data_IF_779120331570
#
_entry.id   IF_779120331570
#
_cell.length_a   1.000
_cell.length_b   1.000
_cell.length_c   1.000
_cell.angle_alpha   90.00
_cell.angle_beta   90.00
_cell.angle_gamma   90.00
#
_symmetry.space_group_name_H-M   'P 1'
#
loop_
_entity.id
_entity.type
_entity.pdbx_description
1 polymer ?
#
# COMPACT_ATOMS: atom_id res chain seq x y z
N UNK A 1 21.32 -15.33 -16.17
CA UNK A 1 19.99 -15.54 -15.02
C UNK A 1 19.21 -14.44 -15.71
N UNK A 2 17.51 -14.82 -16.22
CA UNK A 2 16.22 -14.12 -16.42
C UNK A 2 16.47 -13.15 -15.74
N UNK A 3 16.30 -11.83 -16.69
CA UNK A 3 15.69 -10.67 -15.42
C UNK A 3 14.57 -10.77 -14.81
N UNK A 4 14.60 -10.31 -13.56
CA UNK A 4 13.52 -10.26 -12.77
C UNK A 4 12.20 -10.20 -13.54
N UNK A 5 11.03 -10.54 -13.13
CA UNK A 5 9.92 -9.96 -13.37
C UNK A 5 9.63 -8.31 -12.29
N UNK A 6 8.41 -7.74 -13.05
CA UNK A 6 7.90 -6.52 -12.33
C UNK A 6 6.68 -7.17 -11.68
N UNK A 7 6.39 -7.24 -10.20
CA UNK A 7 5.10 -6.93 -9.98
C UNK A 7 4.55 -5.60 -9.63
N UNK A 8 3.69 -4.92 -10.48
CA UNK A 8 2.88 -4.16 -10.03
C UNK A 8 2.05 -4.09 -9.32
N UNK A 9 1.93 -3.40 -8.00
CA UNK A 9 0.93 -3.28 -6.63
C UNK A 9 0.33 -1.93 -6.64
N UNK A 10 -0.84 -2.55 -7.14
CA UNK A 10 -1.65 -1.07 -6.79
C UNK A 10 -2.43 -1.11 -5.26
N UNK A 11 -2.16 -0.16 -4.47
CA UNK A 11 -2.07 -0.28 -3.19
C UNK A 11 -2.42 1.48 -2.71
N UNK A 12 -3.07 1.59 -1.37
CA UNK A 12 -3.28 2.63 -0.48
C UNK A 12 -3.06 2.56 0.99
N UNK A 13 -2.53 3.37 1.89
CA UNK A 13 -2.29 3.20 3.15
C UNK A 13 -3.29 2.87 4.07
N UNK A 14 -4.41 3.31 3.67
CA UNK A 14 -5.70 3.62 4.61
C UNK A 14 -6.16 2.11 4.08
N UNK A 15 -5.99 0.85 3.60
CA UNK A 15 -6.74 -0.44 3.14
C UNK A 15 -5.74 -1.54 4.07
N UNK A 16 -6.85 -2.09 4.70
CA UNK A 16 -6.30 -3.08 5.73
C UNK A 16 -5.66 -4.27 5.00
N UNK A 17 -6.45 -4.53 3.88
CA UNK A 17 -5.83 -5.77 3.06
C UNK A 17 -4.82 -5.08 2.03
N UNK A 18 -4.44 -4.33 2.05
CA UNK A 18 -3.03 -4.00 1.38
C UNK A 18 -2.03 -3.99 2.50
N UNK A 19 -2.29 -3.51 3.27
CA UNK A 19 -0.92 -4.07 4.79
C UNK A 19 -1.19 -5.38 5.18
N UNK A 20 -2.18 -6.37 4.61
CA UNK A 20 -1.93 -7.49 4.56
C UNK A 20 -1.40 -8.32 3.46
N UNK A 21 -1.62 -7.22 2.21
CA UNK A 21 -0.92 -7.96 0.77
C UNK A 21 0.74 -7.80 0.71
N UNK A 22 0.91 -6.38 1.56
CA UNK A 22 2.40 -6.16 1.27
C UNK A 22 3.27 -7.06 2.00
N UNK A 23 2.88 -7.74 3.21
CA UNK A 23 3.45 -8.61 3.93
C UNK A 23 3.83 -9.93 3.14
N UNK A 24 2.77 -10.18 2.24
CA UNK A 24 2.61 -11.08 1.19
C UNK A 24 3.66 -11.26 0.25
N UNK A 25 3.41 -9.24 -0.26
CA UNK A 25 4.87 -9.25 -0.87
C UNK A 25 6.49 -9.11 -0.66
N UNK A 26 6.23 -9.10 0.63
CA UNK A 26 7.80 -9.12 1.33
C UNK A 26 7.99 -10.55 1.31
N UNK A 27 6.96 -11.56 1.47
CA UNK A 27 7.77 -12.56 1.46
C UNK A 27 8.12 -13.43 0.14
N UNK A 28 6.90 -13.11 -1.17
CA UNK A 28 7.33 -13.39 -2.09
C UNK A 28 8.73 -12.52 -2.97
N UNK A 29 9.19 -11.40 -2.76
CA UNK A 29 10.19 -11.08 -2.66
C UNK A 29 11.48 -11.35 -1.82
N UNK A 30 11.27 -12.35 -0.93
CA UNK A 30 12.48 -12.87 -0.48
C UNK A 30 12.15 -14.27 -1.02
N UNK A 31 11.72 -15.19 -1.44
CA UNK A 31 11.58 -16.38 -2.15
C UNK A 31 11.68 -16.79 -3.73
N UNK A 32 11.11 -15.43 -4.44
CA UNK A 32 11.45 -15.24 -6.11
C UNK A 32 12.46 -13.73 -6.58
N UNK A 33 12.73 -14.10 -7.59
CA UNK A 33 13.31 -13.05 -8.79
C UNK A 33 12.21 -11.68 -9.10
N UNK A 34 12.14 -11.21 -7.87
CA UNK A 34 10.26 -9.67 -8.24
C UNK A 34 11.26 -8.50 -8.03
N UNK A 35 10.81 -7.65 -8.57
CA UNK A 35 10.61 -6.48 -8.68
C UNK A 35 9.23 -5.86 -8.32
N UNK A 36 9.31 -5.32 -7.19
CA UNK A 36 8.48 -4.78 -6.68
C UNK A 36 7.94 -3.00 -7.44
N UNK A 37 7.38 -2.49 -8.44
CA UNK A 37 6.63 -1.67 -8.39
C UNK A 37 5.25 -0.62 -7.75
N UNK A 38 5.46 0.16 -6.47
CA UNK A 38 4.31 0.51 -6.11
C UNK A 38 3.22 1.50 -7.14
N UNK A 39 1.98 1.22 -6.98
CA UNK A 39 1.12 2.22 -7.93
C UNK A 39 0.29 2.67 -6.81
N UNK A 40 0.20 4.11 -6.58
CA UNK A 40 -0.88 4.30 -5.33
C UNK A 40 -2.15 4.83 -6.18
N UNK A 41 -3.20 4.23 -5.14
CA UNK A 41 -4.78 3.64 -5.67
C UNK A 41 -5.97 4.91 -4.61
N UNK A 42 -6.31 5.39 -5.37
CA UNK A 42 -7.46 6.44 -4.65
C UNK A 42 -8.53 5.66 -4.56
N UNK A 43 -8.14 5.62 -2.70
CA UNK A 43 -9.60 4.28 -2.45
C UNK A 43 -10.45 5.42 -1.33
N UNK A 44 -10.09 6.33 -0.94
CA UNK A 44 -11.33 7.26 -0.51
C UNK A 44 -10.75 9.20 -0.49
N UNK A 45 -10.47 9.22 -1.36
CA UNK A 45 -9.58 10.63 -1.87
C UNK A 45 -10.33 11.91 -1.65
N UNK A 46 -12.26 11.65 -1.35
CA UNK A 46 -12.90 12.29 -0.71
C UNK A 46 -12.86 12.70 0.71
N UNK A 47 -11.78 11.91 1.02
CA UNK A 47 -12.19 11.76 2.90
C UNK A 47 -11.31 13.31 3.10
N UNK A 48 -11.80 13.77 4.65
CA UNK A 48 -11.30 14.85 4.99
C UNK A 48 -9.64 14.96 5.07
N UNK A 49 -9.15 15.78 5.69
CA UNK A 49 -7.30 15.56 6.53
C UNK A 49 -8.02 14.94 7.68
N UNK A 50 -8.53 16.01 8.23
CA UNK A 50 -9.28 15.33 9.78
C UNK A 50 -9.69 14.22 9.93
N UNK A 51 -9.66 13.87 8.92
CA UNK A 51 -10.54 12.37 8.92
C UNK A 51 -12.38 12.50 9.19
N UNK A 52 -12.77 11.21 8.68
CA UNK A 52 -13.92 10.51 8.89
C UNK A 52 -14.30 8.99 9.81
N UNK A 53 -15.49 9.04 10.66
CA UNK A 53 -15.58 7.88 11.36
C UNK A 53 -16.04 6.60 10.01
N UNK A 54 -15.73 5.37 10.59
CA UNK A 54 -15.83 4.29 9.37
C UNK A 54 -17.15 4.05 9.39
N UNK A 55 -18.16 4.44 10.71
CA UNK A 55 -19.40 3.47 10.65
C UNK A 55 -19.87 5.25 9.69
N UNK A 56 -19.52 6.27 9.81
CA UNK A 56 -20.48 7.09 8.54
C UNK A 56 -19.64 6.87 7.36
N UNK A 57 -18.76 6.20 6.94
CA UNK A 57 -17.91 5.92 5.33
C UNK A 57 -19.01 4.97 5.27
N UNK A 58 -18.71 3.50 5.62
CA UNK A 58 -20.10 2.25 5.12
C UNK A 58 -20.91 2.62 5.81
N UNK A 59 -21.88 3.97 6.33
CA UNK A 59 -23.27 3.64 6.65
C UNK A 59 -24.07 3.18 7.89
N UNK A 60 -22.82 2.54 8.52
CA UNK A 60 -23.33 1.14 9.81
C UNK A 60 -22.98 1.63 11.33
N UNK A 61 -23.06 0.81 11.99
CA UNK A 61 -22.99 1.20 13.34
C UNK A 61 -22.02 0.55 14.04
N UNK A 62 -21.85 1.07 14.95
CA UNK A 62 -20.53 0.64 15.88
C UNK A 62 -19.90 -1.12 15.75
N UNK A 63 -21.30 -2.16 16.31
CA UNK A 63 -21.13 -3.49 16.04
C UNK A 63 -21.05 -3.92 14.71
N UNK A 64 -20.83 -3.57 13.49
CA UNK A 64 -20.76 -4.35 11.92
C UNK A 64 -18.92 -3.77 11.94
N UNK A 65 -19.24 -2.38 12.83
CA UNK A 65 -17.29 -2.18 12.38
C UNK A 65 -16.28 -2.75 13.28
N UNK A 66 -17.02 -3.20 14.44
CA UNK A 66 -16.35 -3.90 15.35
C UNK A 66 -16.01 -5.47 14.98
N UNK A 67 -17.00 -5.57 14.14
CA UNK A 67 -17.42 -7.15 13.44
C UNK A 67 -15.92 -7.46 11.98
N UNK A 68 -15.96 -5.77 11.21
CA UNK A 68 -15.30 -5.69 10.30
C UNK A 68 -13.33 -5.86 10.99
N UNK A 69 -13.34 -4.90 11.97
CA UNK A 69 -12.04 -5.21 12.42
C UNK A 69 -11.58 -6.60 13.21
N UNK A 70 -12.66 -7.11 13.89
CA UNK A 70 -12.49 -8.63 14.05
C UNK A 70 -11.84 -9.40 13.50
N UNK A 71 -12.55 -9.03 12.16
CA UNK A 71 -11.87 -10.50 10.87
C UNK A 71 -10.79 -9.81 10.68
N UNK A 72 -10.63 -8.14 10.48
CA UNK A 72 -8.71 -7.86 10.34
C UNK A 72 -7.90 -8.46 11.10
N UNK A 73 -8.02 -8.69 12.70
CA UNK A 73 -7.50 -8.72 13.58
C UNK A 73 -6.83 -10.66 13.34
N UNK A 74 -7.85 -11.20 13.04
CA UNK A 74 -7.69 -12.35 12.92
C UNK A 74 -7.04 -13.21 12.05
N UNK A 75 -7.33 -12.49 10.40
CA UNK A 75 -6.24 -12.15 9.41
C UNK A 75 -4.10 -11.92 9.72
N UNK A 76 -4.86 -11.05 10.22
CA UNK A 76 -3.34 -10.52 10.25
C UNK A 76 -2.71 -11.18 12.25
N UNK A 77 -3.49 -11.38 13.08
CA UNK A 77 -2.48 -12.45 13.56
C UNK A 77 -2.00 -13.94 13.17
N UNK A 78 -3.02 -14.42 12.01
CA UNK A 78 -2.60 -15.81 11.19
C UNK A 78 -1.25 -15.51 10.55
N UNK A 79 -0.99 -14.23 10.46
CA UNK A 79 0.67 -13.75 9.83
C UNK A 79 1.43 -13.31 10.65
N UNK A 80 1.11 -13.29 12.12
CA UNK A 80 1.87 -12.41 12.88
C UNK A 80 2.09 -10.88 12.84
N UNK A 81 0.53 -10.14 11.91
CA UNK A 81 1.44 -8.84 11.65
C UNK A 81 0.52 -8.05 13.19
N UNK A 82 0.98 -7.03 13.39
CA UNK A 82 0.25 -6.53 14.21
C UNK A 82 -0.77 -5.14 13.80
N UNK A 83 -1.78 -5.11 14.69
CA UNK A 83 -3.32 -4.69 13.98
C UNK A 83 -4.25 -4.34 15.40
N UNK A 84 -4.27 -2.88 15.17
CA UNK A 84 -5.23 -2.33 16.57
C UNK A 84 -6.56 -2.15 15.63
N UNK A 85 -7.70 -2.15 16.40
CA UNK A 85 -8.76 -1.52 16.05
C UNK A 85 -9.09 -0.19 15.13
N UNK A 86 -9.74 -0.04 14.13
CA UNK A 86 -9.92 1.40 13.87
C UNK A 86 -11.46 2.28 14.19
N UNK A 87 -11.39 3.15 14.25
CA UNK A 87 -13.08 3.58 14.38
C UNK A 87 -13.12 4.88 13.07
N UNK A 88 -11.56 5.11 12.61
CA UNK A 88 -11.76 6.28 11.21
C UNK A 88 -10.82 6.22 10.07
N UNK A 89 -11.18 6.48 9.69
CA UNK A 89 -10.19 6.60 8.13
C UNK A 89 -9.86 8.39 7.91
N UNK A 90 -8.48 8.24 7.16
CA UNK A 90 -8.08 9.57 6.81
C UNK A 90 -7.77 9.48 5.42
N UNK A 91 -7.37 10.67 5.05
CA UNK A 91 -6.72 11.32 3.60
C UNK A 91 -5.21 10.85 3.41
N UNK A 92 -5.45 10.02 2.26
CA UNK A 92 -3.80 9.05 2.03
C UNK A 92 -3.05 10.28 1.00
N UNK A 93 -3.57 11.36 0.39
CA UNK A 93 -3.19 11.83 -0.70
C UNK A 93 -1.98 12.30 -0.43
N UNK A 94 -1.49 13.26 0.97
CA UNK A 94 -0.14 13.51 0.72
C UNK A 94 0.87 12.61 1.30
N UNK A 95 0.10 11.12 2.12
CA UNK A 95 1.50 10.25 2.24
C UNK A 95 1.92 9.47 1.28
N UNK A 96 0.52 9.52 0.35
CA UNK A 96 1.21 8.98 -1.09
C UNK A 96 2.00 9.85 -1.84
N UNK A 97 2.06 11.07 -2.05
CA UNK A 97 3.07 11.78 -2.40
C UNK A 97 4.03 12.23 -1.95
N UNK A 98 4.59 11.70 -0.50
CA UNK A 98 5.64 11.07 -0.13
C UNK A 98 6.13 10.53 -0.10
N UNK A 99 4.97 9.06 -0.05
CA UNK A 99 5.66 7.54 -0.29
C UNK A 99 6.20 7.80 -1.78
N UNK A 100 5.60 8.44 -2.48
CA UNK A 100 6.22 8.36 -4.34
C UNK A 100 7.55 9.06 -4.34
N UNK A 101 7.50 10.12 -3.89
CA UNK A 101 8.93 10.87 -3.57
C UNK A 101 9.84 9.96 -2.94
N UNK A 102 9.57 9.00 -1.85
CA UNK A 102 10.58 8.09 -1.02
C UNK A 102 11.10 7.27 -2.13
N UNK A 103 10.74 6.69 -3.17
CA UNK A 103 11.13 5.56 -3.91
C UNK A 103 12.05 6.39 -5.17
N UNK A 104 12.34 7.85 -4.46
CA UNK A 104 13.36 8.11 -5.81
C UNK A 104 14.65 8.35 -4.94
N UNK A 105 14.51 8.22 -3.43
CA UNK A 105 15.53 8.74 -2.73
C UNK A 105 16.26 7.01 -1.96
N UNK A 106 17.37 7.45 -2.05
CA UNK A 106 18.09 5.74 -1.69
C UNK A 106 17.92 5.87 -0.02
N UNK A 107 17.42 3.95 -0.27
CA UNK A 107 16.60 3.54 1.08
C UNK A 107 15.12 3.71 1.23
N UNK A 108 14.86 4.67 0.65
CA UNK A 108 13.15 5.10 0.80
C UNK A 108 12.04 3.88 0.91
N UNK A 109 12.63 3.11 0.32
CA UNK A 109 11.12 1.93 -0.02
C UNK A 109 10.64 1.77 1.59
N UNK A 110 11.28 1.48 2.86
CA UNK A 110 11.47 1.48 3.89
C UNK A 110 9.92 2.44 4.33
N UNK A 111 9.78 3.83 4.18
CA UNK A 111 8.37 4.08 4.70
C UNK A 111 7.52 3.93 4.06
N UNK A 112 6.87 2.98 3.40
CA UNK A 112 5.69 2.31 3.09
C UNK A 112 4.90 1.31 3.99
N UNK A 113 6.22 0.63 5.15
CA UNK A 113 6.04 -0.26 6.18
C UNK A 113 6.02 1.12 7.24
N UNK A 114 6.44 1.85 6.96
CA UNK A 114 6.36 3.10 8.40
C UNK A 114 4.76 3.80 8.04
N UNK A 115 4.14 3.97 6.89
CA UNK A 115 3.04 4.43 6.92
C UNK A 115 2.00 3.10 7.34
N UNK A 116 2.33 2.03 7.05
CA UNK A 116 1.14 1.18 7.56
C UNK A 116 1.09 0.89 9.24
N UNK A 117 2.44 0.73 9.53
CA UNK A 117 2.75 0.74 10.92
C UNK A 117 1.88 2.24 11.89
N UNK A 118 2.29 3.09 11.15
CA UNK A 118 1.79 4.38 11.78
C UNK A 118 0.24 4.37 12.17
N UNK A 119 0.16 3.91 10.69
CA UNK A 119 -2.03 3.87 10.16
C UNK A 119 -2.45 2.66 11.13
N UNK A 120 -1.95 1.38 11.20
CA UNK A 120 -2.61 0.21 11.36
C UNK A 120 -2.28 -0.46 12.95
N UNK A 121 -1.74 0.35 13.76
CA UNK A 121 -0.46 -0.36 14.82
C UNK A 121 -0.74 0.99 15.41
N UNK A 122 -0.17 2.14 15.52
CA UNK A 122 -0.38 3.35 16.20
C UNK A 122 -1.31 4.35 16.18
N UNK A 123 -2.34 3.70 15.01
CA UNK A 123 -3.68 4.63 14.67
C UNK A 123 -3.25 6.38 14.93
N UNK A 124 -2.20 6.58 13.84
CA UNK A 124 -1.90 8.04 13.60
C UNK A 124 -2.50 8.42 12.23
N UNK A 125 -3.16 9.69 12.32
CA UNK A 125 -3.67 10.02 10.84
C UNK A 125 -2.37 10.77 10.21
N UNK A 126 -2.26 9.78 9.20
CA UNK A 126 -1.74 10.07 7.54
C UNK A 126 -2.09 11.24 7.30
N UNK A 127 -3.21 12.05 6.64
CA UNK A 127 -3.56 13.53 6.70
C UNK A 127 -2.73 14.37 6.97
N UNK A 128 -2.11 14.26 8.73
CA UNK A 128 -1.58 15.29 8.80
C UNK A 128 -0.24 15.63 8.65
N UNK A 129 -0.01 16.66 8.28
CA UNK A 129 1.34 16.95 7.88
C UNK A 129 2.61 16.53 9.25
N UNK A 130 2.74 16.86 10.09
CA UNK A 130 3.55 16.99 11.52
C UNK A 130 3.52 15.42 11.45
N UNK A 131 2.50 14.61 11.41
CA UNK A 131 2.46 13.13 11.35
C UNK A 131 3.47 12.46 10.09
N UNK A 132 3.04 12.73 9.19
CA UNK A 132 3.80 12.47 7.75
C UNK A 132 5.00 13.22 8.17
N UNK A 133 5.69 14.01 8.51
CA UNK A 133 7.27 14.27 8.61
C UNK A 133 7.78 13.26 10.08
N UNK A 134 6.98 13.10 11.23
CA UNK A 134 7.49 12.28 11.64
C UNK A 134 7.80 11.02 11.33
N UNK A 135 6.78 10.50 10.35
CA UNK A 135 6.90 9.22 9.84
C UNK A 135 8.17 9.11 8.78
N UNK A 136 8.25 10.28 7.78
CA UNK A 136 9.76 10.39 7.27
C UNK A 136 10.91 10.76 7.80
N UNK A 137 11.71 11.48 9.15
CA UNK A 137 12.25 10.93 10.09
C UNK A 137 12.34 9.42 10.67
N UNK A 138 11.60 9.34 10.91
CA UNK A 138 11.48 7.10 11.66
C UNK A 138 12.34 6.28 10.71
N UNK A 139 11.71 6.75 9.12
CA UNK A 139 12.53 6.18 7.75
C UNK A 139 13.91 6.67 7.74
N UNK A 140 14.57 7.72 7.85
CA UNK A 140 15.46 7.48 7.89
C UNK A 140 15.54 9.07 6.41
N UNK A 141 14.97 9.31 6.36
CA UNK A 141 14.45 10.28 4.78
C UNK A 141 14.64 11.63 5.51
N UNK A 142 14.98 12.63 4.72
CA UNK A 142 15.06 13.75 5.03
C UNK A 142 14.06 14.76 4.95
N UNK A 143 13.76 15.30 6.52
CA UNK A 143 12.36 15.70 6.92
C UNK A 143 11.99 16.81 5.98
N UNK A 144 13.10 18.03 5.45
CA UNK A 144 13.02 19.34 4.92
C UNK A 144 12.61 19.11 3.58
N UNK A 145 13.31 18.50 2.94
CA UNK A 145 12.82 17.72 1.52
C UNK A 145 11.49 17.16 1.85
N UNK A 146 11.14 16.20 2.61
CA UNK A 146 9.86 15.96 2.40
C UNK A 146 8.27 17.21 2.74
N UNK A 147 8.81 18.03 3.22
CA UNK A 147 8.39 19.39 3.89
C UNK A 147 8.25 19.51 2.44
N UNK A 148 8.91 19.98 1.73
CA UNK A 148 8.90 20.72 0.29
C UNK A 148 7.89 19.85 -0.59
N UNK A 149 8.32 18.93 -0.86
CA UNK A 149 7.07 17.79 -1.32
C UNK A 149 5.80 17.81 -0.85
N UNK A 150 5.08 18.44 0.61
CA UNK A 150 4.19 18.79 0.46
C UNK A 150 3.26 20.10 0.38
N UNK A 151 4.13 20.75 0.83
CA UNK A 151 3.85 22.07 0.83
C UNK A 151 3.89 23.00 -0.61
N UNK A 152 4.78 21.99 -1.65
CA UNK A 152 4.55 22.63 -2.82
C UNK A 152 4.18 21.59 -3.90
N UNK A 153 3.81 20.50 -3.52
CA UNK A 153 3.05 19.08 -4.10
C UNK A 153 3.31 18.99 -5.32
N UNK A 154 5.04 18.50 -4.93
CA UNK A 154 5.78 18.30 -6.61
C UNK A 154 5.65 16.79 -6.91
N UNK A 155 5.53 15.87 -6.19
CA UNK A 155 4.78 14.71 -6.05
C UNK A 155 3.56 14.56 -6.55
N UNK A 156 2.58 15.81 -6.81
CA UNK A 156 1.30 15.63 -7.34
C UNK A 156 1.04 14.86 -8.76
N UNK A 157 1.67 15.35 -9.81
CA UNK A 157 1.78 14.57 -10.66
C UNK A 157 1.68 13.46 -11.42
N UNK A 158 2.86 12.89 -10.60
CA UNK A 158 3.08 11.29 -10.25
C UNK A 158 2.30 10.63 -9.50
N UNK A 159 1.39 11.02 -8.22
CA UNK A 159 0.56 10.00 -7.75
C UNK A 159 -1.12 10.22 -8.49
N UNK A 160 -1.39 11.60 -9.28
CA UNK A 160 -1.90 11.64 -10.15
C UNK A 160 -1.84 10.44 -11.41
N UNK A 161 -0.87 10.16 -12.26
CA UNK A 161 -0.74 9.60 -12.89
C UNK A 161 -0.62 7.92 -12.64
N UNK A 162 -0.27 7.39 -11.56
CA UNK A 162 -0.54 6.42 -10.54
C UNK A 162 -2.37 6.03 -10.39
N UNK A 163 -2.88 7.37 -9.66
CA UNK A 163 -4.45 6.53 -10.15
C UNK A 163 -4.96 6.72 -11.46
N UNK A 164 -4.68 7.56 -12.31
CA UNK A 164 -5.09 7.52 -14.01
C UNK A 164 -4.70 6.22 -14.45
N UNK A 165 -3.41 5.30 -13.81
CA UNK A 165 -2.95 4.00 -14.48
C UNK A 165 -4.37 2.90 -14.05
N UNK A 166 -4.07 3.08 -12.83
CA UNK A 166 -5.43 2.55 -11.72
C UNK A 166 -6.80 2.29 -12.61
N UNK A 167 -7.10 3.57 -13.28
CA UNK A 167 -9.00 3.47 -13.94
C UNK A 167 -8.48 2.80 -15.43
N UNK A 168 -7.07 3.01 -15.97
CA UNK A 168 -6.75 2.21 -17.33
C UNK A 168 -6.70 1.01 -17.01
N UNK A 169 -6.52 0.15 -15.93
CA UNK A 169 -5.88 -1.11 -15.88
C UNK A 169 -7.36 -1.33 -15.77
N UNK A 170 -8.71 -1.01 -15.32
CA UNK A 170 -9.75 -1.52 -14.58
C UNK A 170 -9.77 -1.77 -13.32
N UNK A 171 -8.78 -1.04 -12.57
CA UNK A 171 -8.40 -1.64 -11.28
C UNK A 171 -9.82 -1.05 -10.28
N UNK A 172 -10.51 -1.62 -9.65
CA UNK A 172 -12.12 -1.15 -9.11
C UNK A 172 -11.49 -1.50 -7.66
N UNK A 173 -10.55 -2.53 -6.84
CA UNK A 173 -10.10 -2.57 -5.49
C UNK A 173 -8.69 -2.56 -5.32
N UNK A 174 -8.50 -2.99 -4.23
CA UNK A 174 -7.11 -2.86 -3.44
C UNK A 174 -6.88 -3.40 -2.28
N UNK A 175 -5.53 -4.60 -2.37
CA UNK A 175 -4.61 -4.88 -3.39
C UNK A 175 -4.94 -5.32 -4.45
N UNK A 176 -4.62 -4.76 -5.77
CA UNK A 176 -4.28 -5.26 -6.74
C UNK A 176 -3.03 -5.58 -7.33
N UNK A 177 -2.50 -7.10 -7.80
CA UNK A 177 -1.23 -7.00 -8.12
C UNK A 177 -1.40 -7.08 -9.99
N UNK A 178 -0.39 -6.66 -11.00
CA UNK A 178 -0.14 -6.75 -11.95
C UNK A 178 1.26 -7.47 -12.02
N UNK A 179 1.05 -8.47 -13.61
CA UNK A 179 2.33 -8.73 -14.10
C UNK A 179 2.34 -8.41 -15.68
N UNK A 180 3.22 -8.69 -16.27
CA UNK A 180 2.93 -8.88 -17.54
C UNK A 180 3.92 -10.62 -18.22
N UNK A 181 3.02 -10.74 -18.83
CA UNK A 181 3.66 -12.09 -18.67
C UNK A 181 4.63 -12.40 -20.38
N UNK A 182 5.15 -13.63 -20.24
CA UNK A 182 6.55 -13.50 -21.29
C UNK A 182 5.52 -13.57 -22.59
N UNK A 183 4.22 -13.33 -22.83
CA UNK A 183 3.36 -13.20 -24.05
C UNK A 183 3.06 -11.86 -24.21
N UNK A 184 3.58 -10.95 -23.01
CA UNK A 184 3.50 -9.01 -23.45
C UNK A 184 1.94 -9.43 -22.59
N UNK A 185 1.22 -9.66 -22.52
CA UNK A 185 -0.14 -9.85 -21.89
C UNK A 185 -0.18 -9.58 -20.39
N UNK A 186 -1.23 -8.99 -19.76
CA UNK A 186 -0.95 -8.51 -18.85
C UNK A 186 -2.36 -9.13 -17.94
N UNK A 187 -1.89 -10.19 -16.23
CA UNK A 187 -2.25 -10.52 -15.78
C UNK A 187 -2.64 -10.20 -14.09
N UNK A 188 -3.72 -10.08 -13.59
CA UNK A 188 -4.44 -9.35 -12.49
C UNK A 188 -4.48 -10.67 -11.40
N UNK A 189 -3.91 -10.09 -10.20
CA UNK A 189 -4.67 -10.29 -9.32
C UNK A 189 -5.26 -9.91 -8.22
N UNK A 190 -6.57 -9.70 -8.02
CA UNK A 190 -7.51 -8.65 -7.19
C UNK A 190 -7.85 -9.16 -5.75
N UNK A 191 -7.55 -8.74 -4.80
CA UNK A 191 -7.28 -8.80 -3.01
C UNK A 191 -6.39 -9.06 -2.88
N UNK A 192 -6.27 -9.48 -1.38
CA UNK A 192 -5.25 -10.09 -0.57
C UNK A 192 -5.82 -11.44 -0.55
N UNK A 193 -5.25 -12.06 -1.93
CA UNK A 193 -5.80 -13.94 -1.81
C UNK A 193 -4.65 -14.33 -1.12
N UNK A 194 -5.03 -16.02 -0.64
CA UNK A 194 -3.61 -16.51 -0.17
C UNK A 194 -2.40 -16.37 -0.89
N UNK A 195 -1.53 -16.22 -0.01
CA UNK A 195 0.09 -16.40 -0.60
C UNK A 195 0.47 -17.19 -1.72
N UNK A 196 -0.40 -18.39 -2.06
CA UNK A 196 0.12 -19.32 -3.04
C UNK A 196 -0.71 -18.57 -4.78
N UNK A 197 -1.86 -17.60 -4.02
CA UNK A 197 -1.84 -16.82 -5.54
C UNK A 197 -1.09 -15.86 -6.05
N UNK A 198 -0.41 -15.40 -5.49
CA UNK A 198 0.64 -14.36 -5.69
C UNK A 198 1.91 -14.89 -5.85
N UNK A 199 2.54 -16.29 -5.40
CA UNK A 199 3.11 -17.34 -6.33
C UNK A 199 2.98 -17.83 -7.77
N UNK A 200 1.47 -17.92 -8.12
CA UNK A 200 1.07 -18.69 -9.10
C UNK A 200 1.17 -17.70 -9.85
N UNK A 201 0.76 -16.14 -9.97
CA UNK A 201 1.01 -15.63 -10.50
C UNK A 201 2.09 -14.49 -11.15
N UNK A 202 3.11 -14.77 -9.95
CA UNK A 202 4.29 -14.85 -10.02
C UNK A 202 5.04 -15.74 -11.52
N UNK A 203 5.11 -16.81 -11.14
CA UNK A 203 5.47 -17.87 -11.39
C UNK A 203 5.19 -17.96 -12.78
N UNK A 204 3.68 -18.13 -13.27
CA UNK A 204 3.30 -17.54 -14.72
C UNK A 204 4.05 -16.36 -15.42
N UNK A 205 4.15 -15.41 -15.00
CA UNK A 205 4.99 -14.23 -15.61
C UNK A 205 6.36 -14.55 -15.73
N UNK A 206 6.82 -16.06 -15.33
CA UNK A 206 8.53 -16.53 -15.17
C UNK A 206 9.02 -15.80 -14.17
N UNK A 207 8.97 -15.56 -13.19
CA UNK A 207 9.61 -15.37 -12.03
C UNK A 207 10.32 -16.62 -11.08
N UNK A 208 11.40 -16.61 -11.09
CA UNK A 208 12.18 -17.43 -11.01
C UNK A 208 12.72 -17.38 -9.57
N UNK A 209 12.49 -19.20 -8.55
CA UNK A 209 12.52 -19.38 -6.93
C UNK A 209 14.12 -18.55 -7.05
N UNK A 210 14.55 -17.73 -6.13
CA UNK A 210 16.05 -17.94 -5.41
C UNK A 210 16.37 -19.16 -5.02
N UNK A 211 17.55 -19.23 -5.40
CA UNK A 211 18.68 -20.43 -4.64
C UNK A 211 18.72 -20.07 -3.11
N UNK A 212 18.74 -20.98 -2.44
CA UNK A 212 19.17 -20.79 -1.20
C UNK A 212 20.32 -20.93 -0.62
#
# INVERSE_FOLDING_TARGET
MADPITLEVFSDYVCPWCYLGDNRVKQLKENYDVTIKLVHFPLHPETPAEGRTLADMFGTGPEEIAQKNARMQGLMQAEGLPFKDRSHTYNSRLAQEVGKWAETQPGGAAIHDKFFEAYFVDQRNIGDVEVILDIVKAAGLDVAEARKVIEERTFKDAVDADWAKSHQYGVTGVPTFVVAAPDGQLHGLVGAQPYEGLEQLAQAAGAQKKAG
#
